data_IF_955854551281
#
_entry.id   IF_955854551281
#
_cell.length_a   1.000
_cell.length_b   1.000
_cell.length_c   1.000
_cell.angle_alpha   90.00
_cell.angle_beta   90.00
_cell.angle_gamma   90.00
#
_symmetry.space_group_name_H-M   'P 1'
#
loop_
_entity.id
_entity.type
_entity.pdbx_description
1 polymer ?
#
# COMPACT_ATOMS: atom_id res chain seq x y z
N UNK A 1 -23.36 9.90 -15.99
CA UNK A 1 -22.34 10.08 -15.42
C UNK A 1 -20.90 9.70 -15.96
N UNK A 2 -20.40 10.99 -15.83
CA UNK A 2 -18.80 10.88 -16.64
C UNK A 2 -18.19 10.04 -15.66
N UNK A 3 -16.91 9.30 -16.87
CA UNK A 3 -16.01 8.86 -15.69
C UNK A 3 -14.96 9.75 -15.12
N UNK A 4 -14.34 10.88 -15.26
CA UNK A 4 -14.46 11.79 -14.74
C UNK A 4 -14.58 12.44 -13.36
N UNK A 5 -15.85 11.73 -13.19
CA UNK A 5 -16.24 12.06 -11.69
C UNK A 5 -16.13 11.22 -10.92
N UNK A 6 -16.05 9.89 -11.55
CA UNK A 6 -15.33 8.95 -10.42
C UNK A 6 -13.89 8.94 -10.35
N UNK A 7 -13.14 9.34 -11.03
CA UNK A 7 -11.37 9.73 -11.31
C UNK A 7 -11.32 10.42 -10.70
N UNK A 8 -12.20 11.65 -10.27
CA UNK A 8 -11.99 12.86 -9.21
C UNK A 8 -12.22 12.15 -8.13
N UNK A 9 -12.96 11.12 -7.39
CA UNK A 9 -12.88 10.78 -6.34
C UNK A 9 -12.21 9.77 -5.88
N UNK A 10 -11.48 9.22 -6.73
CA UNK A 10 -10.74 8.09 -6.18
C UNK A 10 -9.30 8.67 -6.23
N UNK A 11 -8.79 10.00 -6.11
CA UNK A 11 -7.60 10.83 -6.33
C UNK A 11 -6.10 10.29 -6.86
N UNK A 12 -6.39 10.45 -7.95
CA UNK A 12 -5.50 9.21 -8.66
C UNK A 12 -3.75 9.78 -8.05
N UNK A 13 -3.80 11.68 -7.91
CA UNK A 13 -2.82 11.92 -7.60
C UNK A 13 -1.97 11.34 -6.02
N UNK A 14 -3.14 10.69 -5.42
CA UNK A 14 -2.60 9.90 -3.89
C UNK A 14 -2.23 9.12 -4.20
N UNK A 15 -2.68 8.36 -5.05
CA UNK A 15 -2.20 6.58 -5.79
C UNK A 15 -0.91 6.87 -6.00
N UNK A 16 -0.14 7.81 -6.95
CA UNK A 16 1.27 8.07 -7.20
C UNK A 16 2.15 7.65 -6.07
N UNK A 17 1.56 8.81 -4.90
CA UNK A 17 2.16 8.37 -3.63
C UNK A 17 2.63 7.05 -3.36
N UNK A 18 1.68 6.26 -3.57
CA UNK A 18 1.27 4.99 -2.82
C UNK A 18 2.46 4.23 -3.88
N UNK A 19 2.32 4.18 -4.97
CA UNK A 19 3.16 3.88 -6.14
C UNK A 19 4.75 3.65 -5.93
N UNK A 20 5.16 5.00 -5.60
CA UNK A 20 6.07 5.91 -5.54
C UNK A 20 7.00 5.10 -3.90
N UNK A 21 6.03 4.67 -2.90
CA UNK A 21 5.86 4.30 -2.25
C UNK A 21 6.53 2.63 -2.20
N UNK A 22 5.59 1.71 -2.44
CA UNK A 22 5.81 0.43 -3.28
C UNK A 22 6.91 0.27 -3.82
N UNK A 23 7.36 1.13 -4.74
CA UNK A 23 8.68 1.28 -5.58
C UNK A 23 10.10 1.42 -4.83
N UNK A 24 9.92 2.08 -3.95
CA UNK A 24 11.05 2.23 -2.79
C UNK A 24 11.27 1.36 -2.04
N UNK A 25 9.96 0.48 -1.37
CA UNK A 25 9.91 -0.47 -0.71
C UNK A 25 10.59 -1.89 -1.08
N UNK A 26 10.26 -2.45 -2.76
CA UNK A 26 10.90 -3.27 -3.65
C UNK A 26 12.59 -2.62 -3.65
N UNK A 27 12.67 -1.62 -4.01
CA UNK A 27 13.93 -1.25 -3.90
C UNK A 27 15.05 -1.51 -3.03
N UNK A 28 14.53 -1.63 -1.27
CA UNK A 28 14.69 -1.74 -0.56
C UNK A 28 15.09 -3.14 0.15
N UNK A 29 14.49 -3.58 -0.27
CA UNK A 29 13.62 -5.43 -0.05
C UNK A 29 14.50 -6.11 -1.04
N UNK A 30 15.17 -5.38 -2.00
CA UNK A 30 15.32 -5.99 -3.21
C UNK A 30 17.12 -6.03 -3.11
N UNK A 31 17.78 -4.69 -2.49
CA UNK A 31 19.01 -4.04 -3.00
C UNK A 31 19.47 -3.44 -4.03
N UNK A 32 18.13 -3.31 -5.02
CA UNK A 32 18.25 -3.11 -6.40
C UNK A 32 17.42 -1.77 -6.78
N UNK A 33 17.84 -1.15 -7.30
CA UNK A 33 17.18 -0.12 -8.58
C UNK A 33 16.28 -0.75 -9.65
N UNK A 34 16.64 -1.95 -10.01
CA UNK A 34 15.76 -2.52 -10.93
C UNK A 34 14.81 -3.51 -10.47
N UNK A 35 13.85 -2.91 -10.46
CA UNK A 35 12.71 -4.34 -9.82
C UNK A 35 12.13 -5.25 -10.94
N UNK A 36 11.55 -7.09 -10.36
CA UNK A 36 10.84 -7.22 -11.23
C UNK A 36 9.68 -6.68 -12.12
N UNK A 37 9.31 -6.30 -12.67
CA UNK A 37 8.37 -5.47 -13.61
C UNK A 37 7.20 -6.20 -13.21
N UNK A 38 6.89 -7.76 -13.25
CA UNK A 38 5.41 -8.18 -12.90
C UNK A 38 4.94 -8.43 -12.06
N UNK A 39 5.64 -8.44 -10.63
CA UNK A 39 5.40 -8.28 -9.18
C UNK A 39 5.32 -7.26 -8.88
N UNK A 40 5.92 -5.84 -8.93
CA UNK A 40 6.00 -4.12 -9.41
C UNK A 40 4.64 -4.03 -9.62
N UNK A 41 4.24 -4.29 -10.35
CA UNK A 41 2.71 -4.16 -11.41
C UNK A 41 1.07 -4.65 -10.97
N UNK A 42 1.83 -5.78 -10.44
CA UNK A 42 0.88 -6.28 -9.52
C UNK A 42 0.62 -5.88 -8.04
N UNK A 43 1.73 -5.85 -7.23
CA UNK A 43 1.81 -5.03 -6.19
C UNK A 43 1.11 -3.72 -6.04
N UNK A 44 1.80 -2.24 -7.20
CA UNK A 44 0.63 -1.57 -7.63
C UNK A 44 -0.47 -1.49 -7.96
N UNK A 45 -0.80 -2.33 -8.98
CA UNK A 45 -2.48 -2.53 -8.85
C UNK A 45 -3.18 -2.83 -7.47
N UNK A 46 -2.69 -3.36 -6.32
CA UNK A 46 -2.99 -3.55 -5.42
C UNK A 46 -3.10 -2.56 -4.67
N UNK A 47 -2.40 -1.80 -4.59
CA UNK A 47 -1.65 -0.81 -3.24
C UNK A 47 -2.87 0.97 -4.23
N UNK A 48 -2.59 1.13 -5.36
CA UNK A 48 -4.13 1.44 -5.96
C UNK A 48 -5.64 1.36 -5.53
N UNK A 49 -5.35 0.01 -5.63
CA UNK A 49 -6.82 -0.21 -5.54
C UNK A 49 -7.05 -0.14 -4.24
N UNK A 50 -6.49 -0.20 -2.90
CA UNK A 50 -6.86 -0.18 -1.54
C UNK A 50 -6.62 1.31 -1.55
N UNK A 51 -5.76 2.17 -1.98
CA UNK A 51 -5.96 3.76 -1.13
C UNK A 51 -7.26 4.75 -2.25
N UNK A 52 -7.68 3.86 -3.57
CA UNK A 52 -8.63 4.38 -4.25
C UNK A 52 -9.59 4.08 -3.53
N UNK A 53 -10.28 2.78 -3.25
CA UNK A 53 -10.96 2.36 -2.48
C UNK A 53 -11.52 2.87 -1.18
N UNK A 54 -10.17 3.22 -0.04
CA UNK A 54 -10.16 3.94 1.23
C UNK A 54 -10.42 5.80 0.53
N UNK A 55 -10.36 6.32 -0.41
CA UNK A 55 -11.13 7.32 -0.76
C UNK A 55 -12.53 7.43 -1.16
N UNK A 56 -13.27 6.21 -2.01
CA UNK A 56 -14.32 6.23 -2.34
C UNK A 56 -15.26 6.18 -1.15
N UNK A 57 -14.89 5.04 0.12
CA UNK A 57 -14.98 5.00 1.07
C UNK A 57 -15.69 6.43 2.08
N UNK A 58 -14.15 6.77 2.13
CA UNK A 58 -14.35 8.23 2.94
C UNK A 58 -15.30 9.63 2.21
N UNK A 59 -15.18 9.89 0.87
CA UNK A 59 -16.20 10.20 0.70
C UNK A 59 -18.02 9.97 0.63
N UNK A 60 -17.77 8.45 0.43
CA UNK A 60 -19.34 8.46 1.15
C UNK A 60 -19.70 8.98 2.06
N UNK A 61 -18.53 8.95 3.38
CA UNK A 61 -19.09 9.01 4.95
C UNK A 61 -18.60 10.31 4.99
N UNK A 62 -18.47 11.38 4.14
CA UNK A 62 -18.07 12.60 4.75
C UNK A 62 -18.78 13.32 3.70
N UNK A 63 -19.83 12.62 3.21
CA UNK A 63 -20.75 13.50 2.37
C UNK A 63 -21.80 14.45 3.23
N UNK A 64 -22.29 14.38 3.87
CA UNK A 64 -22.47 16.03 5.03
C UNK A 64 -21.77 16.84 5.38
N UNK A 65 -20.10 16.83 5.53
CA UNK A 65 -19.44 17.72 5.72
C UNK A 65 -18.75 18.12 4.40
N UNK A 66 -18.75 17.18 3.58
CA UNK A 66 -18.46 17.83 2.32
C UNK A 66 -19.54 19.05 0.84
N UNK A 67 -20.88 18.67 1.90
CA UNK A 67 -21.93 19.58 1.06
C UNK A 67 -21.62 20.89 2.09
N UNK A 68 -21.02 21.54 3.05
CA UNK A 68 -21.06 22.11 3.80
C UNK A 68 -19.80 22.81 3.23
N UNK A 69 -18.45 22.36 3.25
CA UNK A 69 -16.92 22.48 2.97
C UNK A 69 -16.84 22.58 1.51
N UNK A 70 -17.42 21.33 0.61
CA UNK A 70 -16.63 21.37 -0.54
C UNK A 70 -18.13 21.05 -1.60
N UNK A 71 -19.05 22.19 -1.78
CA UNK A 71 -20.85 21.59 -2.20
C UNK A 71 -20.23 21.36 -4.07
N UNK A 72 -19.16 21.54 -4.50
CA UNK A 72 -19.27 21.36 -5.63
C UNK A 72 -18.60 20.18 -6.58
N UNK A 73 -18.22 19.14 -4.91
CA UNK A 73 -17.55 17.85 -5.20
C UNK A 73 -18.69 16.89 -5.89
N UNK A 74 -18.39 15.89 -6.66
CA UNK A 74 -19.36 15.55 -7.74
C UNK A 74 -20.57 14.55 -6.68
N UNK A 75 -20.35 14.18 -5.73
CA UNK A 75 -21.24 13.71 -4.95
C UNK A 75 -21.95 14.05 -4.19
N UNK A 76 -21.76 15.32 -3.43
CA UNK A 76 -22.99 16.41 -2.56
C UNK A 76 -23.69 17.36 -3.61
N UNK A 77 -23.08 17.50 -4.93
CA UNK A 77 -24.35 17.72 -6.70
C UNK A 77 -24.84 16.80 -7.01
N UNK A 78 -24.89 15.70 -6.39
CA UNK A 78 -25.98 14.32 -6.95
C UNK A 78 -25.03 14.09 -8.45
N UNK A 79 -24.43 13.97 -8.43
CA UNK A 79 -23.91 13.83 -9.98
C UNK A 79 -23.39 12.11 -9.53
N UNK A 80 -23.01 11.55 -8.53
CA UNK A 80 -23.03 10.12 -8.68
C UNK A 80 -23.85 9.96 -7.29
N UNK A 81 -24.32 8.79 -7.53
CA UNK A 81 -25.00 7.98 -6.41
C UNK A 81 -23.61 7.63 -5.25
N UNK A 82 -24.46 7.77 -3.86
CA UNK A 82 -23.17 7.17 -2.83
C UNK A 82 -23.32 5.59 -2.78
N UNK A 83 -24.66 5.10 -2.88
CA UNK A 83 -24.55 3.88 -3.05
C UNK A 83 -23.28 3.15 -4.00
N UNK A 84 -23.39 3.19 -5.47
CA UNK A 84 -22.77 3.34 -6.39
C UNK A 84 -20.88 3.70 -6.08
N UNK A 85 -20.63 4.75 -5.38
CA UNK A 85 -19.17 5.02 -5.18
C UNK A 85 -18.86 3.47 -4.04
N UNK A 86 -19.50 3.76 -3.06
CA UNK A 86 -19.59 2.67 -1.85
C UNK A 86 -19.67 1.37 -2.44
N UNK A 87 -20.06 1.08 -3.25
CA UNK A 87 -19.75 -0.52 -4.00
C UNK A 87 -18.46 -0.11 -5.02
N UNK A 88 -18.09 0.44 -4.98
CA UNK A 88 -16.86 0.57 -6.06
C UNK A 88 -15.31 0.21 -5.48
N UNK A 89 -16.14 0.88 -3.95
CA UNK A 89 -14.97 1.06 -3.06
C UNK A 89 -14.96 -0.89 -2.46
N UNK A 90 -15.98 -1.03 -2.00
CA UNK A 90 -16.16 -2.18 -2.04
C UNK A 90 -15.08 -4.06 -3.10
N UNK A 91 -15.82 -3.07 -3.90
CA UNK A 91 -14.82 -3.84 -5.22
C UNK A 91 -12.89 -3.57 -5.27
N UNK A 92 -12.98 -2.09 -5.06
CA UNK A 92 -11.13 -2.07 -5.17
C UNK A 92 -11.00 -3.06 -3.83
N UNK A 93 -11.75 -2.72 -2.63
CA UNK A 93 -10.57 -3.72 -1.70
C UNK A 93 -10.48 -4.95 -1.69
N UNK A 94 -11.62 -5.57 -2.24
CA UNK A 94 -11.90 -6.90 -3.00
C UNK A 94 -10.64 -7.61 -3.92
N UNK A 95 -9.99 -6.64 -4.38
CA UNK A 95 -8.74 -6.79 -4.73
C UNK A 95 -7.35 -7.31 -4.32
N UNK A 96 -7.52 -6.60 -2.76
CA UNK A 96 -6.58 -7.17 -1.77
C UNK A 96 -5.66 -8.49 -1.40
N UNK A 97 -6.67 -9.39 -2.02
CA UNK A 97 -6.36 -10.81 -1.52
C UNK A 97 -5.55 -11.40 -2.89
N UNK A 98 -5.34 -10.66 -3.86
CA UNK A 98 -4.50 -10.88 -4.91
C UNK A 98 -3.16 -11.02 -4.36
N UNK A 99 -2.53 -9.54 -3.26
CA UNK A 99 -1.08 -9.68 -2.41
C UNK A 99 -0.68 -11.08 -2.37
N UNK A 100 -1.74 -11.96 -1.76
CA UNK A 100 -1.42 -12.78 -1.75
C UNK A 100 -0.30 -13.90 -2.30
N UNK A 101 0.05 -13.96 -3.96
CA UNK A 101 0.13 -13.92 -4.81
C UNK A 101 2.43 -13.51 -4.66
N UNK A 102 2.38 -12.49 -3.71
CA UNK A 102 3.62 -12.13 -3.54
C UNK A 102 3.65 -12.22 -2.17
N UNK A 103 2.98 -13.05 -1.21
CA UNK A 103 3.66 -13.77 -0.03
C UNK A 103 2.89 -13.04 1.03
N UNK A 104 2.24 -14.26 2.12
CA UNK A 104 1.49 -14.01 3.24
C UNK A 104 2.19 -12.34 4.04
N UNK A 105 3.18 -11.98 4.21
CA UNK A 105 3.62 -10.86 4.80
C UNK A 105 2.78 -9.62 4.23
N UNK A 106 2.91 -9.41 2.53
CA UNK A 106 2.36 -8.77 1.32
C UNK A 106 1.12 -8.25 1.75
N UNK A 107 -0.10 -9.56 2.06
CA UNK A 107 -1.07 -9.58 2.15
C UNK A 107 -1.70 -9.62 3.75
N UNK A 108 -1.03 -9.43 4.56
CA UNK A 108 -0.76 -9.17 6.04
C UNK A 108 -1.12 -7.38 5.76
N UNK A 109 -0.05 -6.87 5.07
CA UNK A 109 0.28 -5.59 5.12
C UNK A 109 -1.34 -4.68 4.22
N UNK A 110 -1.42 -5.12 3.16
CA UNK A 110 -2.27 -4.56 2.30
C UNK A 110 -4.17 -4.62 3.30
N UNK A 111 -4.10 -6.19 4.11
CA UNK A 111 -4.94 -6.27 4.74
C UNK A 111 -5.54 -4.79 5.74
N UNK A 112 -4.35 -4.55 5.96
CA UNK A 112 -3.47 -3.83 7.26
C UNK A 112 -4.06 -2.57 6.45
N UNK A 113 -3.90 -2.22 5.25
CA UNK A 113 -4.01 -1.14 4.41
C UNK A 113 -5.70 -0.62 4.41
N UNK A 114 -5.95 -1.52 3.79
CA UNK A 114 -7.61 -1.89 3.82
C UNK A 114 -8.70 -1.53 4.86
N UNK A 115 -7.78 -2.14 6.34
CA UNK A 115 -8.64 -1.95 7.93
C UNK A 115 -8.72 -0.71 8.09
N UNK A 116 -7.50 0.41 7.92
CA UNK A 116 -7.04 1.31 8.36
C UNK A 116 -7.90 2.13 7.62
N UNK A 117 -8.01 2.33 6.09
CA UNK A 117 -9.45 2.99 5.29
C UNK A 117 -10.40 2.89 6.12
N UNK A 118 -10.39 1.29 5.79
CA UNK A 118 -12.57 1.55 6.60
C UNK A 118 -12.34 2.25 8.49
N UNK A 119 -11.44 2.12 9.08
CA UNK A 119 -11.30 2.76 10.54
C UNK A 119 -11.41 4.19 10.51
N UNK A 120 -10.82 4.69 9.28
CA UNK A 120 -10.30 6.20 9.46
C UNK A 120 -12.26 6.69 8.71
N UNK A 121 -12.54 5.82 7.73
CA UNK A 121 -13.79 6.59 7.47
C UNK A 121 -15.57 5.64 8.25
N UNK A 122 -15.03 4.96 9.36
CA UNK A 122 -16.30 4.08 10.53
C UNK A 122 -16.47 4.52 11.10
N UNK A 123 -17.56 4.77 11.94
CA UNK A 123 -17.80 5.58 13.24
C UNK A 123 -17.56 3.76 13.97
N UNK A 124 -16.92 3.82 15.02
CA UNK A 124 -16.81 4.83 16.16
C UNK A 124 -15.22 5.40 16.47
N UNK A 125 -14.54 4.94 15.50
CA UNK A 125 -12.95 5.42 15.15
C UNK A 125 -12.99 5.98 14.02
N UNK A 126 -13.75 7.55 13.62
CA UNK A 126 -13.12 8.45 12.46
C UNK A 126 -11.81 9.12 12.76
N UNK A 127 -10.81 8.20 12.62
CA UNK A 127 -9.27 9.01 12.74
C UNK A 127 -9.05 10.08 11.73
N UNK A 128 -10.16 10.29 10.75
CA UNK A 128 -10.44 11.74 9.39
C UNK A 128 -10.84 13.10 11.02
N UNK A 129 -11.56 12.76 11.79
CA UNK A 129 -11.76 14.17 12.12
C UNK A 129 -11.18 14.58 13.43
N UNK A 130 -10.05 14.32 13.91
CA UNK A 130 -9.08 15.12 14.64
C UNK A 130 -7.70 14.92 14.37
N UNK A 131 -6.78 15.33 14.97
CA UNK A 131 -5.05 15.52 15.08
C UNK A 131 -4.78 13.68 14.75
N UNK A 132 -5.41 12.81 14.55
CA UNK A 132 -5.19 11.78 14.50
C UNK A 132 -4.98 11.47 12.93
N UNK A 133 -5.41 12.32 12.02
CA UNK A 133 -6.15 12.64 10.75
C UNK A 133 -4.17 12.05 9.91
N UNK A 134 -3.02 12.98 10.36
CA UNK A 134 -2.00 13.25 9.56
C UNK A 134 -1.06 11.91 10.00
N UNK A 135 -1.07 11.30 11.24
CA UNK A 135 -0.23 9.95 11.03
C UNK A 135 -0.96 8.83 10.64
N UNK A 136 -2.47 9.10 10.50
CA UNK A 136 -3.39 7.86 9.48
C UNK A 136 -3.02 7.53 8.15
N UNK A 137 -3.14 8.74 7.88
CA UNK A 137 -2.44 9.18 6.25
C UNK A 137 -1.09 8.56 5.78
N UNK A 138 -0.45 9.03 6.52
CA UNK A 138 0.90 8.69 6.38
C UNK A 138 0.98 7.24 6.63
N UNK A 139 0.93 6.72 7.52
CA UNK A 139 0.85 5.29 7.86
C UNK A 139 -0.13 4.43 6.28
N UNK A 140 -1.12 4.48 6.16
CA UNK A 140 -1.67 4.05 4.87
C UNK A 140 -0.98 4.30 3.37
N UNK A 141 -0.32 5.78 3.49
CA UNK A 141 -0.44 6.19 1.55
C UNK A 141 1.34 5.71 2.26
N UNK A 142 2.38 5.92 3.33
CA UNK A 142 3.63 5.43 2.85
C UNK A 142 4.41 4.76 3.32
N UNK A 143 3.96 4.24 4.70
CA UNK A 143 4.63 3.30 5.54
C UNK A 143 4.21 1.70 4.86
N UNK A 144 2.96 1.46 4.98
CA UNK A 144 2.22 0.26 4.78
C UNK A 144 2.91 -0.16 3.64
N UNK A 145 2.53 0.64 2.51
CA UNK A 145 2.95 0.98 1.09
C UNK A 145 3.89 0.28 0.75
N UNK A 146 5.53 1.27 1.62
CA UNK A 146 6.64 0.92 1.60
C UNK A 146 6.95 -0.32 2.32
N UNK A 147 6.77 -1.11 3.86
CA UNK A 147 6.84 -2.24 3.90
C UNK A 147 6.40 -3.21 3.05
N UNK A 148 5.18 -3.23 2.29
CA UNK A 148 4.77 -4.10 1.64
C UNK A 148 5.57 -4.40 0.16
N UNK A 149 6.19 -2.94 -0.27
CA UNK A 149 6.84 -3.33 -1.48
C UNK A 149 8.18 -3.91 -0.44
N UNK A 150 9.23 -3.74 0.69
CA UNK A 150 10.20 -4.03 1.00
C UNK A 150 10.03 -5.95 1.26
N UNK A 151 8.80 -6.43 1.94
CA UNK A 151 8.38 -7.72 1.99
C UNK A 151 8.23 -8.34 0.29
N UNK A 152 7.53 -8.24 -0.76
CA UNK A 152 7.08 -8.38 -2.09
C UNK A 152 8.23 -9.43 -2.21
N UNK A 153 9.80 -9.09 -2.38
CA UNK A 153 11.02 -9.92 -3.13
C UNK A 153 10.99 -10.68 -1.66
N UNK A 154 10.99 -10.94 -1.23
CA UNK A 154 11.34 -11.72 0.29
C UNK A 154 10.49 -13.32 -0.13
N UNK A 155 11.50 -14.19 -0.89
CA UNK A 155 10.58 -15.38 -0.93
C UNK A 155 10.28 -16.26 0.47
N UNK A 156 9.43 -17.05 0.76
CA UNK A 156 9.80 -18.19 1.67
C UNK A 156 10.56 -19.21 0.98
N UNK A 157 11.61 -19.44 1.71
CA UNK A 157 12.57 -20.55 1.44
C UNK A 157 13.84 -19.93 0.65
N UNK A 158 14.47 -18.99 0.60
CA UNK A 158 15.67 -18.82 0.38
C UNK A 158 16.07 -18.03 0.99
N UNK A 159 17.18 -18.73 1.66
CA UNK A 159 18.30 -18.74 2.74
C UNK A 159 18.97 -17.78 1.91
N UNK A 160 18.58 -16.27 2.57
CA UNK A 160 19.59 -15.01 1.91
C UNK A 160 20.09 -13.87 2.83
N UNK A 161 19.93 -14.23 4.51
CA UNK A 161 20.72 -13.32 5.19
C UNK A 161 22.45 -13.75 5.94
N UNK A 162 22.90 -13.91 4.48
CA UNK A 162 23.93 -15.06 4.01
C UNK A 162 25.16 -13.74 3.42
N UNK A 163 25.34 -12.74 3.34
CA UNK A 163 26.33 -12.17 2.87
C UNK A 163 26.65 -11.19 3.32
N UNK A 164 26.49 -10.94 4.14
CA UNK A 164 27.61 -9.87 5.02
C UNK A 164 28.44 -10.38 5.77
N UNK A 165 29.93 -10.30 6.21
CA UNK A 165 31.18 -10.75 6.57
C UNK A 165 31.36 -11.81 6.92
N UNK A 166 32.07 -12.66 5.97
CA UNK A 166 33.09 -13.61 5.95
C UNK A 166 34.41 -13.47 5.04
N UNK A 167 35.46 -12.49 5.59
CA UNK A 167 36.73 -12.25 5.27
C UNK A 167 37.10 -14.29 5.44
N UNK A 168 37.36 -15.08 3.89
CA UNK A 168 37.69 -16.39 4.18
C UNK A 168 39.33 -16.07 4.14
N UNK A 169 40.14 -15.87 5.50
CA UNK A 169 40.88 -16.46 6.10
C UNK A 169 41.59 -17.28 6.37
N UNK A 170 41.58 -18.98 6.01
CA UNK A 170 42.24 -19.94 6.06
C UNK A 170 43.90 -19.38 6.61
N UNK A 171 43.95 -19.80 7.78
CA UNK A 171 45.79 -19.76 7.98
C UNK A 171 46.23 -21.40 7.66
N UNK A 172 46.82 -21.12 6.61
CA UNK A 172 47.86 -22.30 6.80
C UNK A 172 48.82 -22.77 7.45
N UNK A 173 49.03 -23.80 7.94
CA UNK A 173 49.58 -24.79 9.14
C UNK A 173 50.50 -25.08 8.49
N UNK A 174 52.30 -24.58 9.11
CA UNK A 174 53.19 -24.87 8.62
C UNK A 174 53.21 -26.75 8.73
N UNK A 175 53.40 -27.75 8.16
CA UNK A 175 53.65 -29.04 8.60
C UNK A 175 55.40 -29.01 8.67
N UNK A 176 55.80 -28.70 9.91
CA UNK A 176 57.72 -28.67 10.23
C UNK A 176 57.52 -30.31 10.67
N UNK A 177 58.57 -30.86 9.98
CA UNK A 177 59.48 -32.57 9.88
C UNK A 177 60.70 -32.26 9.94
N UNK A 178 61.53 -32.43 10.77
CA UNK A 178 62.90 -32.32 11.00
C UNK A 178 63.44 -33.92 10.77
N UNK A 179 64.69 -33.85 10.64
CA UNK A 179 65.24 -34.87 9.77
C UNK A 179 65.83 -36.79 10.25
#
# INVERSE_FOLDING_TARGET
>A
MAVSDYLRCLKPGSSLVVVGSLYLGMVLGGGSLVVPLGPFLLLSLVGVAVSAGSHALNMCFDLELDRLSHPDRPLPRGRLKARRLLLLSLLLFSLSPLSLLLGPPVLLLTSLGVLLGLLYSLPPFPLGRWYTSYPASSLGYVFLPLLAGASSLSRPGGGGLGGWGRPSSSPSSPSSSPP
#
